data_IF_036118782010
#
_entry.id   IF_036118782010
#
_cell.length_a   1.000
_cell.length_b   1.000
_cell.length_c   1.000
_cell.angle_alpha   90.00
_cell.angle_beta   90.00
_cell.angle_gamma   90.00
#
_symmetry.space_group_name_H-M   'P 1'
#
loop_
_entity.id
_entity.type
_entity.pdbx_description
1 polymer ?
#
# COMPACT_ATOMS: atom_id res chain seq x y z
N UNK A 1 7.36 -42.80 46.42
CA UNK A 1 7.10 -42.50 44.96
C UNK A 1 8.54 -42.32 43.85
N UNK A 2 8.30 -42.91 42.81
CA UNK A 2 9.72 -42.85 42.72
C UNK A 2 9.47 -41.58 41.14
N UNK A 3 10.51 -40.58 41.58
CA UNK A 3 10.87 -39.29 40.47
C UNK A 3 11.29 -39.92 39.35
N UNK A 4 10.77 -39.72 38.18
CA UNK A 4 11.18 -39.84 36.67
C UNK A 4 12.23 -38.60 36.52
N UNK A 5 12.89 -39.22 35.34
CA UNK A 5 14.01 -37.97 35.06
C UNK A 5 13.50 -37.12 34.07
N UNK A 6 13.74 -36.23 34.16
CA UNK A 6 13.01 -34.95 32.97
C UNK A 6 13.39 -35.01 31.67
N UNK A 7 12.85 -35.37 30.13
CA UNK A 7 13.27 -35.63 29.57
C UNK A 7 14.69 -34.74 28.58
N UNK A 8 15.74 -35.32 28.16
CA UNK A 8 17.20 -34.16 27.89
C UNK A 8 16.42 -34.09 26.18
N UNK A 9 16.37 -32.90 26.12
CA UNK A 9 16.39 -32.15 24.57
C UNK A 9 17.72 -32.95 23.91
N UNK A 10 17.64 -33.85 22.63
CA UNK A 10 18.80 -33.94 21.82
C UNK A 10 18.59 -33.05 20.71
N UNK A 11 19.60 -32.43 20.63
CA UNK A 11 19.86 -31.28 18.95
C UNK A 11 21.25 -30.99 18.63
N UNK A 12 21.95 -31.21 17.47
CA UNK A 12 21.27 -31.82 16.43
C UNK A 12 22.56 -32.75 15.79
N UNK A 13 22.80 -33.70 14.71
CA UNK A 13 23.49 -33.06 13.67
C UNK A 13 22.45 -33.79 12.39
N UNK A 14 22.29 -32.56 11.48
CA UNK A 14 22.02 -33.10 9.97
C UNK A 14 22.47 -31.66 9.27
N UNK A 15 24.23 -31.75 9.18
CA UNK A 15 24.79 -30.90 7.95
C UNK A 15 23.73 -31.41 7.06
N UNK A 16 22.87 -29.94 6.54
CA UNK A 16 22.21 -30.36 4.56
C UNK A 16 23.26 -30.47 3.50
N UNK A 17 23.50 -31.59 3.07
CA UNK A 17 24.64 -31.15 1.75
C UNK A 17 24.47 -29.75 1.45
N UNK A 18 25.46 -29.01 0.82
CA UNK A 18 25.70 -27.98 0.03
C UNK A 18 25.11 -28.57 -1.42
N UNK A 19 24.06 -28.09 -1.87
CA UNK A 19 24.34 -28.70 -3.43
C UNK A 19 25.47 -27.84 -4.27
N UNK A 20 26.34 -28.24 -5.12
CA UNK A 20 27.15 -27.92 -5.94
C UNK A 20 25.98 -27.08 -6.77
N UNK A 21 25.65 -25.84 -6.40
CA UNK A 21 24.78 -25.03 -7.22
C UNK A 21 25.72 -24.16 -8.20
N UNK A 22 25.13 -25.20 -9.81
CA UNK A 22 25.81 -24.19 -10.94
C UNK A 22 25.41 -22.67 -10.88
N UNK A 23 26.14 -22.60 -10.92
CA UNK A 23 25.90 -20.72 -10.82
C UNK A 23 25.27 -20.43 -11.94
N UNK A 24 24.98 -20.71 -13.29
CA UNK A 24 24.11 -20.84 -14.51
C UNK A 24 22.59 -21.17 -14.22
N UNK A 25 22.47 -21.88 -13.38
CA UNK A 25 21.11 -22.35 -12.70
C UNK A 25 20.71 -21.23 -11.93
N UNK A 26 21.10 -21.08 -11.33
CA UNK A 26 20.60 -19.36 -10.63
C UNK A 26 20.33 -18.48 -11.03
N UNK A 27 21.48 -18.03 -12.18
CA UNK A 27 21.39 -16.98 -13.36
C UNK A 27 19.82 -17.20 -13.69
N UNK A 28 19.52 -18.51 -14.36
CA UNK A 28 17.94 -18.59 -14.99
C UNK A 28 16.95 -18.44 -13.98
N UNK A 29 17.34 -18.77 -12.65
CA UNK A 29 15.50 -18.79 -11.90
C UNK A 29 15.86 -17.15 -11.49
N UNK A 30 16.89 -16.34 -11.22
CA UNK A 30 16.79 -15.04 -11.47
C UNK A 30 15.99 -14.24 -12.52
N UNK A 31 16.46 -14.60 -13.83
CA UNK A 31 15.85 -13.98 -14.53
C UNK A 31 14.54 -14.49 -15.05
N UNK A 32 14.18 -15.35 -14.70
CA UNK A 32 12.70 -16.08 -14.62
C UNK A 32 11.87 -15.31 -13.31
N UNK A 33 12.56 -15.07 -12.57
CA UNK A 33 11.37 -14.41 -10.76
C UNK A 33 11.38 -12.55 -11.61
N UNK A 34 12.41 -12.34 -12.53
CA UNK A 34 12.72 -10.94 -12.30
C UNK A 34 11.91 -10.79 -13.53
N UNK A 35 10.95 -11.17 -14.27
CA UNK A 35 10.06 -10.89 -15.36
C UNK A 35 8.77 -9.75 -15.20
N UNK A 36 8.64 -9.51 -13.62
CA UNK A 36 7.16 -9.14 -13.86
C UNK A 36 7.56 -7.40 -13.38
N UNK A 37 8.58 -6.94 -13.18
CA UNK A 37 8.88 -5.53 -13.26
C UNK A 37 9.60 -4.83 -14.31
N UNK A 38 9.50 -5.48 -15.95
CA UNK A 38 9.82 -4.30 -16.94
C UNK A 38 8.21 -4.23 -17.50
N UNK A 39 8.08 -3.21 -17.63
CA UNK A 39 6.97 -2.46 -18.29
C UNK A 39 6.03 -3.03 -19.90
N UNK A 40 5.09 -3.07 -19.94
CA UNK A 40 3.82 -3.29 -20.94
C UNK A 40 4.30 -3.50 -21.98
N UNK A 41 3.18 -3.98 -22.70
CA UNK A 41 2.01 -3.11 -23.38
C UNK A 41 1.12 -3.64 -23.06
N UNK A 42 0.08 -2.96 -22.19
CA UNK A 42 -1.26 -3.31 -22.14
C UNK A 42 -2.28 -3.19 -23.40
N UNK A 43 -2.13 -3.63 -24.51
CA UNK A 43 -2.89 -3.73 -25.41
C UNK A 43 -3.86 -4.61 -25.29
N UNK A 44 -5.11 -4.37 -25.52
CA UNK A 44 -6.19 -4.88 -25.40
C UNK A 44 -7.20 -5.76 -24.39
N UNK A 45 -7.93 -4.54 -23.66
CA UNK A 45 -8.89 -4.85 -23.28
C UNK A 45 -9.83 -3.92 -23.07
N UNK A 46 -10.88 -3.20 -23.25
CA UNK A 46 -12.21 -3.13 -23.38
C UNK A 46 -12.19 -0.97 -23.43
N UNK A 47 -12.97 -1.31 -24.73
CA UNK A 47 -13.56 0.37 -24.98
C UNK A 47 -14.13 0.84 -24.10
N UNK A 48 -14.42 1.90 -23.82
CA UNK A 48 -15.13 3.09 -23.33
C UNK A 48 -14.68 4.26 -23.36
N UNK A 49 -15.16 5.37 -23.99
CA UNK A 49 -14.30 6.68 -23.92
C UNK A 49 -15.21 7.45 -22.80
N UNK A 50 -14.20 7.08 -21.81
CA UNK A 50 -14.17 8.46 -20.49
C UNK A 50 -13.18 9.43 -20.86
N UNK A 51 -13.54 10.50 -21.18
CA UNK A 51 -13.22 12.14 -21.19
C UNK A 51 -11.58 12.24 -20.73
N UNK A 52 -11.26 12.35 -21.34
CA UNK A 52 -9.31 13.17 -21.40
C UNK A 52 -9.03 13.39 -20.15
N UNK A 53 -8.66 12.67 -19.66
CA UNK A 53 -7.58 12.42 -18.08
C UNK A 53 -6.58 12.93 -18.86
N UNK A 54 -5.85 13.81 -18.59
CA UNK A 54 -4.29 14.36 -19.14
C UNK A 54 -3.68 13.44 -19.33
N UNK A 55 -2.94 13.00 -20.08
CA UNK A 55 -1.87 11.67 -20.32
C UNK A 55 -1.16 11.48 -18.62
N UNK A 56 -0.98 10.51 -18.12
CA UNK A 56 -0.03 10.64 -17.23
C UNK A 56 1.18 10.99 -16.94
N UNK A 57 1.05 12.55 -16.61
CA UNK A 57 2.45 12.97 -15.69
C UNK A 57 2.80 12.16 -15.02
N UNK A 58 4.22 11.95 -15.00
CA UNK A 58 4.82 11.23 -13.70
C UNK A 58 4.62 11.05 -12.47
N UNK A 59 3.28 10.58 -11.93
CA UNK A 59 2.60 10.99 -10.64
C UNK A 59 4.08 10.56 -9.61
N UNK A 60 4.68 11.26 -9.43
CA UNK A 60 5.93 11.27 -8.38
C UNK A 60 5.07 11.38 -7.14
N UNK A 61 4.75 10.42 -6.75
CA UNK A 61 4.13 10.17 -5.48
C UNK A 61 5.08 10.27 -4.08
N UNK A 62 5.39 11.75 -3.42
CA UNK A 62 6.19 11.89 -2.09
C UNK A 62 5.14 11.75 -0.78
N UNK A 63 5.94 11.04 -0.48
CA UNK A 63 5.53 11.01 1.14
C UNK A 63 6.07 12.63 1.73
N UNK A 64 5.14 13.27 2.91
CA UNK A 64 4.79 14.22 3.10
C UNK A 64 4.80 13.95 4.68
N UNK A 65 4.99 14.65 5.98
CA UNK A 65 5.04 14.29 7.43
C UNK A 65 4.25 15.76 7.66
N UNK A 66 3.30 14.88 8.27
CA UNK A 66 2.38 17.00 8.85
C UNK A 66 2.28 16.30 10.42
N UNK A 67 2.59 17.89 11.54
CA UNK A 67 1.74 17.57 12.67
C UNK A 67 1.17 18.42 13.21
N UNK A 68 -0.10 17.75 12.91
CA UNK A 68 -1.43 18.37 13.71
C UNK A 68 -1.70 18.56 15.02
N UNK A 69 -2.45 19.67 15.65
CA UNK A 69 -2.65 19.45 17.39
C UNK A 69 -3.62 18.38 17.18
N UNK A 70 -3.31 17.90 18.67
CA UNK A 70 -4.55 16.93 18.87
C UNK A 70 -5.92 17.47 19.07
N UNK A 71 -6.81 18.52 19.05
CA UNK A 71 -7.78 19.35 19.56
C UNK A 71 -8.19 19.10 17.70
N UNK A 72 -7.02 19.52 17.25
CA UNK A 72 -7.68 19.40 15.25
C UNK A 72 -8.23 17.85 14.58
N UNK A 73 -7.21 17.29 14.79
CA UNK A 73 -8.02 15.36 14.82
C UNK A 73 -9.37 14.88 15.34
N UNK A 74 -9.32 15.46 16.26
CA UNK A 74 -11.03 15.19 16.73
C UNK A 74 -11.91 15.74 16.82
N UNK A 75 -11.94 17.18 15.93
CA UNK A 75 -12.78 17.57 15.64
C UNK A 75 -12.91 16.81 13.76
N UNK A 76 -12.20 16.67 13.09
CA UNK A 76 -12.46 15.90 11.85
C UNK A 76 -12.59 14.80 12.33
N UNK A 77 -12.65 13.70 13.34
CA UNK A 77 -13.49 12.87 13.34
C UNK A 77 -14.91 12.84 13.81
N UNK A 78 -15.23 13.70 14.45
CA UNK A 78 -16.98 14.20 14.42
C UNK A 78 -17.42 14.71 13.12
N UNK A 79 -16.42 15.25 12.20
CA UNK A 79 -17.13 15.66 10.84
C UNK A 79 -16.88 14.53 9.80
N UNK A 80 -16.33 13.18 10.51
CA UNK A 80 -16.01 12.08 9.67
C UNK A 80 -17.35 11.43 9.65
N UNK A 81 -17.41 11.39 11.37
CA UNK A 81 -18.85 10.68 11.73
C UNK A 81 -20.40 10.79 11.16
N UNK A 82 -20.30 12.23 11.27
CA UNK A 82 -21.40 12.54 10.94
C UNK A 82 -21.78 12.47 9.02
N UNK A 83 -20.85 11.81 8.53
CA UNK A 83 -21.09 11.79 6.57
C UNK A 83 -21.88 10.36 6.25
N UNK A 84 -22.49 10.33 5.74
CA UNK A 84 -23.24 8.77 5.65
C UNK A 84 -22.37 7.66 5.29
N UNK A 85 -22.65 6.64 5.97
CA UNK A 85 -22.10 5.36 6.25
C UNK A 85 -22.81 4.89 4.70
N UNK A 86 -21.71 4.10 4.04
CA UNK A 86 -22.16 3.08 2.75
C UNK A 86 -23.42 1.93 3.82
N UNK A 87 -24.10 1.53 2.71
CA UNK A 87 -25.30 0.89 4.07
C UNK A 87 -24.68 -0.66 3.93
N UNK A 88 -23.94 -1.29 3.15
CA UNK A 88 -23.17 -2.31 3.09
C UNK A 88 -22.11 -2.45 4.34
N UNK A 89 -21.46 -1.49 4.86
CA UNK A 89 -20.03 -1.49 5.01
C UNK A 89 -20.15 -0.64 6.53
N UNK A 90 -20.28 -1.30 7.73
CA UNK A 90 -19.58 -0.72 8.93
C UNK A 90 -18.37 0.42 8.99
N UNK A 91 -17.45 0.43 7.93
CA UNK A 91 -16.65 1.33 8.07
C UNK A 91 -17.20 3.00 7.99
N UNK A 92 -16.02 3.63 8.51
CA UNK A 92 -16.03 4.96 8.16
C UNK A 92 -16.12 5.35 6.78
N UNK A 93 -17.25 6.15 6.06
CA UNK A 93 -17.26 6.06 4.83
C UNK A 93 -16.05 6.90 4.23
N UNK A 94 -14.91 7.42 4.91
CA UNK A 94 -13.94 7.87 4.46
C UNK A 94 -12.56 7.96 5.08
N UNK A 95 -11.50 7.68 5.01
CA UNK A 95 -9.96 7.67 5.40
C UNK A 95 -9.71 9.10 6.23
N UNK A 96 -9.18 9.47 7.13
CA UNK A 96 -8.70 11.06 7.86
C UNK A 96 -8.23 11.27 6.52
N UNK A 97 -6.92 10.41 5.76
CA UNK A 97 -6.23 11.06 4.95
C UNK A 97 -6.77 11.55 4.00
N UNK A 98 -7.84 10.87 3.27
CA UNK A 98 -9.16 11.15 2.46
C UNK A 98 -9.33 12.50 2.32
N UNK A 99 -10.37 12.88 3.94
CA UNK A 99 -10.83 13.75 4.31
C UNK A 99 -9.60 15.07 4.25
N UNK A 100 -8.26 14.83 4.23
CA UNK A 100 -7.80 15.90 4.24
C UNK A 100 -7.17 16.20 2.91
N UNK A 101 -7.00 15.29 2.00
CA UNK A 101 -7.22 15.41 0.57
C UNK A 101 -8.08 15.93 -0.35
N UNK A 102 -8.77 15.63 0.54
CA UNK A 102 -10.38 16.45 -0.13
C UNK A 102 -10.12 17.89 0.22
N UNK A 103 -9.83 18.13 1.04
CA UNK A 103 -10.12 19.36 2.05
C UNK A 103 -8.89 20.68 1.57
N UNK A 104 -7.71 20.12 1.10
CA UNK A 104 -6.86 21.01 0.35
C UNK A 104 -7.23 21.00 -1.05
N UNK A 105 -7.54 19.99 -2.04
CA UNK A 105 -7.95 20.10 -3.78
C UNK A 105 -9.09 20.95 -3.40
N UNK A 106 -9.72 21.35 -2.30
CA UNK A 106 -11.39 22.09 -2.34
C UNK A 106 -10.83 23.47 -1.81
N UNK A 107 -9.76 23.74 -1.16
CA UNK A 107 -8.84 24.92 -0.78
C UNK A 107 -8.62 25.51 -1.92
N UNK A 108 -7.30 24.49 -2.85
CA UNK A 108 -6.45 24.87 -3.79
C UNK A 108 -7.75 25.27 -5.56
N UNK A 109 -8.64 24.58 -5.33
CA UNK A 109 -9.70 25.21 -6.57
C UNK A 109 -10.67 26.62 -6.14
N UNK A 110 -10.89 26.60 -4.48
CA UNK A 110 -11.36 27.75 -4.25
C UNK A 110 -9.88 28.99 -4.25
N UNK A 111 -8.86 28.85 -4.21
CA UNK A 111 -8.03 29.53 -4.38
C UNK A 111 -7.48 29.95 -5.93
N UNK A 112 -7.41 29.13 -6.44
CA UNK A 112 -7.60 29.28 -8.23
C UNK A 112 -8.75 30.05 -9.04
N UNK A 113 -9.96 30.10 -8.59
CA UNK A 113 -10.96 30.57 -8.83
C UNK A 113 -10.85 32.02 -8.56
N UNK A 114 -10.09 32.75 -7.17
CA UNK A 114 -9.42 33.70 -6.32
C UNK A 114 -8.73 34.79 -7.05
N UNK A 115 -7.74 34.15 -7.53
CA UNK A 115 -6.18 34.95 -7.72
C UNK A 115 -6.50 33.97 -9.54
N UNK A 116 -7.06 33.13 -10.40
CA UNK A 116 -7.12 33.72 -11.51
C UNK A 116 -7.69 34.66 -12.24
#
# INVERSE_FOLDING_TARGET
MAISKPPVRKAPPVALPTPDLDEKKVEEVINRGSSSLTAAPIAEAAALPIAAVPAAADVRLKNFNIKLPAATLAVIDELRAKRPRKPTSPKLGISTQDWLLEAIEEKIQREQKKYR
#
